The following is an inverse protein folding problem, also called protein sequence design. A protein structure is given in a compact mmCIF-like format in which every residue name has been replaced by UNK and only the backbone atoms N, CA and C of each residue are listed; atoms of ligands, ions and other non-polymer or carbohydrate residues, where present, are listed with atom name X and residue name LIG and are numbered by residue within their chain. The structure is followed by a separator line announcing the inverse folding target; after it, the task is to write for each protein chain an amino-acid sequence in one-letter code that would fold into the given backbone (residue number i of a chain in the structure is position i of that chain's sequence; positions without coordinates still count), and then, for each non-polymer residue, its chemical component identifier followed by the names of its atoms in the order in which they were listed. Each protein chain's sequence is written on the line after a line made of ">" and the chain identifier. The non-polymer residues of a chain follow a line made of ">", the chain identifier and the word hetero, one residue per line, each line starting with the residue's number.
data_IF_918287495750
#
_entry.id   IF_918287495750
#
_cell.length_a   1.000
_cell.length_b   1.000
_cell.length_c   1.000
_cell.angle_alpha   90.00
_cell.angle_beta   90.00
_cell.angle_gamma   90.00
#
_symmetry.space_group_name_H-M   'P 1'
#
loop_
_entity.id
_entity.type
_entity.pdbx_description
1 polymer ?
#
# COMPACT_ATOMS: atom_id res chain seq x y z
N UNK A 1 -30.77 48.17 -58.82
CA UNK A 1 -29.30 47.66 -58.35
C UNK A 1 -30.35 47.32 -56.78
N UNK A 2 -30.65 45.85 -56.63
CA UNK A 2 -31.17 45.51 -55.41
C UNK A 2 -29.91 44.44 -54.83
N UNK A 3 -29.45 44.92 -53.41
CA UNK A 3 -28.89 44.00 -52.77
C UNK A 3 -29.37 42.97 -52.19
N UNK A 4 -29.46 42.14 -51.78
CA UNK A 4 -30.22 41.22 -50.63
C UNK A 4 -28.91 40.73 -50.09
N UNK A 5 -29.17 41.32 -48.78
CA UNK A 5 -28.62 40.72 -47.57
C UNK A 5 -29.21 39.66 -46.96
N UNK A 6 -28.93 38.53 -47.12
CA UNK A 6 -29.33 37.12 -46.72
C UNK A 6 -28.51 37.04 -45.30
N UNK A 7 -28.96 37.71 -44.04
CA UNK A 7 -28.53 37.06 -42.64
C UNK A 7 -28.36 35.80 -42.77
N UNK A 8 -26.98 35.44 -42.42
CA UNK A 8 -26.98 33.91 -42.05
C UNK A 8 -27.20 33.98 -40.37
N UNK A 9 -28.18 33.24 -39.83
CA UNK A 9 -28.06 33.24 -38.40
C UNK A 9 -27.45 31.76 -37.93
N UNK A 10 -26.11 31.60 -37.81
CA UNK A 10 -25.48 30.46 -37.29
C UNK A 10 -25.66 30.79 -35.83
N UNK A 11 -26.10 29.85 -35.42
CA UNK A 11 -26.57 28.65 -33.56
C UNK A 11 -25.50 29.33 -33.10
N UNK A 12 -25.78 29.77 -32.20
CA UNK A 12 -25.38 29.54 -30.58
C UNK A 12 -26.49 28.69 -29.97
N UNK A 13 -25.97 27.58 -30.20
CA UNK A 13 -26.24 26.26 -29.59
C UNK A 13 -25.44 25.11 -29.20
N UNK A 14 -24.21 25.12 -28.39
CA UNK A 14 -22.98 24.58 -28.11
C UNK A 14 -22.04 24.86 -27.19
N UNK A 15 -22.57 25.18 -25.85
CA UNK A 15 -21.40 25.76 -24.95
C UNK A 15 -22.43 25.59 -23.61
N UNK A 16 -23.07 24.58 -23.18
CA UNK A 16 -23.69 24.09 -22.12
C UNK A 16 -23.34 22.63 -21.79
N UNK A 17 -22.29 22.08 -22.31
CA UNK A 17 -22.32 20.45 -21.82
C UNK A 17 -21.34 20.82 -20.37
N UNK A 18 -20.29 21.55 -21.19
CA UNK A 18 -18.61 21.53 -20.43
C UNK A 18 -18.78 21.28 -19.00
N UNK A 19 -19.99 21.78 -17.84
CA UNK A 19 -19.23 22.16 -16.66
C UNK A 19 -20.27 20.86 -15.68
N UNK A 20 -20.99 20.71 -16.32
CA UNK A 20 -21.38 19.27 -15.28
C UNK A 20 -20.88 18.21 -15.12
N UNK A 21 -19.74 18.03 -16.24
CA UNK A 21 -18.95 17.18 -16.24
C UNK A 21 -17.65 16.89 -15.27
N UNK A 22 -17.06 18.43 -15.06
CA UNK A 22 -15.90 18.44 -14.42
C UNK A 22 -16.45 18.38 -12.90
N UNK A 23 -17.34 19.06 -12.85
CA UNK A 23 -17.60 18.61 -10.93
C UNK A 23 -17.42 16.94 -10.54
N UNK A 24 -18.13 16.00 -11.55
CA UNK A 24 -18.15 14.59 -11.12
C UNK A 24 -16.96 13.83 -11.01
N UNK A 25 -15.70 14.48 -11.79
CA UNK A 25 -14.54 13.40 -11.89
C UNK A 25 -14.21 13.94 -10.85
N UNK A 26 -14.37 15.20 -10.03
CA UNK A 26 -13.54 15.53 -8.49
C UNK A 26 -13.74 15.02 -7.37
N UNK A 27 -15.19 14.08 -7.22
CA UNK A 27 -16.11 13.85 -6.41
C UNK A 27 -15.69 12.33 -5.56
N UNK A 28 -14.34 12.06 -5.98
CA UNK A 28 -14.59 10.64 -5.85
C UNK A 28 -12.92 10.21 -5.87
N UNK A 29 -11.96 10.46 -5.31
CA UNK A 29 -10.60 10.27 -4.85
C UNK A 29 -10.30 10.49 -3.38
N UNK A 30 -11.00 9.35 -3.07
CA UNK A 30 -10.69 9.23 -1.38
C UNK A 30 -10.05 8.36 -1.46
N UNK A 31 -8.66 8.73 -0.93
CA UNK A 31 -7.36 8.63 -0.61
C UNK A 31 -7.47 7.05 0.26
N UNK A 32 -7.60 5.95 0.09
CA UNK A 32 -7.38 4.69 0.77
C UNK A 32 -6.69 5.09 2.51
N UNK A 33 -7.10 4.80 3.30
CA UNK A 33 -6.15 4.56 4.39
C UNK A 33 -4.49 3.62 4.35
N UNK A 34 -3.76 4.36 5.11
CA UNK A 34 -2.29 3.26 4.64
C UNK A 34 -2.92 2.47 5.58
N UNK A 35 -1.84 1.16 5.48
CA UNK A 35 -1.63 -0.54 5.36
C UNK A 35 -0.41 -1.17 6.13
N UNK A 36 -0.65 -1.20 7.48
CA UNK A 36 0.92 -1.96 7.85
C UNK A 36 0.51 -3.40 8.12
N UNK A 37 1.58 -3.79 7.60
CA UNK A 37 1.78 -5.66 7.60
C UNK A 37 3.01 -5.91 8.97
N UNK A 38 2.26 -5.87 9.95
CA UNK A 38 3.07 -6.15 11.12
C UNK A 38 3.21 -7.93 11.27
N UNK A 39 4.47 -8.14 11.84
CA UNK A 39 5.35 -9.46 12.14
C UNK A 39 5.81 -9.02 13.51
N UNK A 40 5.14 -10.37 14.56
CA UNK A 40 5.92 -10.74 15.76
C UNK A 40 6.88 -11.64 15.48
N UNK A 41 7.82 -11.86 15.63
CA UNK A 41 8.97 -12.77 14.68
C UNK A 41 10.14 -13.70 15.91
N UNK A 42 9.77 -14.98 16.08
CA UNK A 42 11.01 -15.83 17.02
C UNK A 42 11.41 -16.64 16.05
N UNK A 43 12.91 -15.57 15.81
CA UNK A 43 13.75 -16.67 15.35
C UNK A 43 14.52 -18.14 15.86
N UNK A 44 14.15 -18.87 14.64
CA UNK A 44 15.11 -20.23 15.24
C UNK A 44 15.79 -20.76 14.04
N UNK A 45 16.04 -19.82 12.90
CA UNK A 45 17.47 -20.14 12.37
C UNK A 45 17.61 -18.46 11.57
N UNK A 46 18.49 -17.77 12.35
CA UNK A 46 18.94 -16.76 12.02
C UNK A 46 19.96 -16.51 10.77
N UNK A 47 20.12 -17.66 10.09
CA UNK A 47 20.82 -17.46 9.07
C UNK A 47 19.80 -17.88 7.81
N UNK A 48 18.85 -18.60 7.92
CA UNK A 48 17.40 -18.51 7.41
C UNK A 48 16.67 -17.09 7.06
N UNK A 49 16.54 -16.46 8.80
CA UNK A 49 16.12 -15.07 8.68
C UNK A 49 16.90 -13.93 7.80
N UNK A 50 18.09 -14.33 7.35
CA UNK A 50 19.35 -13.08 7.00
C UNK A 50 18.49 -13.32 5.47
N UNK A 51 19.02 -14.53 5.22
CA UNK A 51 18.43 -15.08 3.19
C UNK A 51 16.98 -14.27 3.07
N UNK A 52 16.23 -14.52 3.99
CA UNK A 52 14.70 -14.35 4.03
C UNK A 52 14.87 -12.54 3.40
N UNK A 53 15.51 -11.83 4.83
CA UNK A 53 15.77 -10.52 4.81
C UNK A 53 16.20 -9.50 3.63
N UNK A 54 17.17 -10.35 2.81
CA UNK A 54 18.04 -9.95 1.52
C UNK A 54 16.87 -9.95 0.47
N UNK A 55 16.23 -10.75 0.47
CA UNK A 55 15.12 -10.93 -0.77
C UNK A 55 13.66 -10.13 -0.54
N UNK A 56 13.12 -9.84 0.73
CA UNK A 56 12.07 -9.42 0.82
C UNK A 56 11.68 -7.53 0.12
N UNK A 57 12.57 -7.27 0.94
CA UNK A 57 13.30 -5.74 0.07
C UNK A 57 12.74 -5.67 -1.31
N UNK A 58 12.96 -6.61 -2.09
CA UNK A 58 12.81 -6.39 -3.68
C UNK A 58 11.11 -6.83 -4.02
N UNK A 59 10.55 -7.69 -3.53
CA UNK A 59 9.33 -8.07 -2.95
C UNK A 59 8.13 -6.75 -2.78
N UNK A 60 8.75 -5.92 -2.34
CA UNK A 60 7.68 -4.93 -1.79
C UNK A 60 7.50 -3.98 -2.79
N UNK A 61 9.00 -3.57 -3.85
CA UNK A 61 8.48 -2.13 -4.51
C UNK A 61 7.01 -2.00 -5.63
N UNK A 62 6.70 -3.00 -6.07
CA UNK A 62 5.80 -3.37 -7.16
C UNK A 62 4.22 -2.54 -6.38
N UNK A 63 4.59 -3.06 -5.18
CA UNK A 63 3.02 -2.45 -4.08
C UNK A 63 3.13 -0.83 -3.63
N UNK A 64 4.62 -0.38 -4.14
CA UNK A 64 4.73 1.07 -3.04
C UNK A 64 5.16 0.18 -1.75
N UNK A 65 5.39 -1.37 -1.27
CA UNK A 65 5.78 -1.51 0.07
C UNK A 65 7.05 -0.84 0.52
N UNK A 66 7.34 -0.55 1.85
CA UNK A 66 8.80 -0.05 2.87
C UNK A 66 8.55 -0.61 4.45
N UNK A 67 10.24 -0.71 4.34
CA UNK A 67 9.73 -1.34 5.98
C UNK A 67 9.49 0.21 6.36
N UNK A 68 8.93 0.63 7.99
CA UNK A 68 8.70 1.19 8.85
C UNK A 68 9.15 1.02 9.88
N UNK A 69 9.61 -0.39 10.41
CA UNK A 69 10.72 -0.49 11.22
C UNK A 69 11.04 -2.11 11.29
N UNK A 70 11.99 -2.41 11.77
CA UNK A 70 12.27 -3.87 11.81
C UNK A 70 13.28 -3.63 13.37
N UNK A 71 12.70 -4.70 14.22
CA UNK A 71 13.53 -4.52 15.39
C UNK A 71 13.72 -5.97 15.61
N UNK A 72 14.78 -6.52 15.58
CA UNK A 72 15.05 -7.48 15.95
C UNK A 72 16.72 -7.63 16.12
N UNK A 73 17.56 -9.15 16.67
CA UNK A 73 18.96 -9.26 16.58
C UNK A 73 19.65 -8.22 17.78
N UNK A 74 19.12 -7.87 18.85
CA UNK A 74 19.34 -6.80 19.77
C UNK A 74 18.68 -5.43 20.28
N UNK A 75 18.07 -5.08 19.12
CA UNK A 75 17.44 -3.99 19.30
C UNK A 75 16.37 -3.73 20.36
N UNK A 76 16.42 -3.13 21.10
CA UNK A 76 15.59 -2.82 22.68
C UNK A 76 14.66 -2.68 22.89
N UNK A 77 13.77 -3.33 22.42
CA UNK A 77 11.70 -3.73 22.89
C UNK A 77 11.84 -3.59 24.37
N UNK A 78 10.56 -2.42 24.67
CA UNK A 78 10.51 -1.67 26.43
C UNK A 78 9.53 -2.26 26.87
N UNK A 79 9.35 -2.96 27.57
CA UNK A 79 7.96 -3.73 28.05
C UNK A 79 7.36 -2.41 28.51
N UNK A 80 6.16 -2.10 28.57
CA UNK A 80 4.78 -1.25 29.43
C UNK A 80 4.27 -2.53 29.99
N UNK A 81 3.04 -3.34 29.45
CA UNK A 81 2.73 -4.40 29.50
C UNK A 81 3.07 -5.71 29.29
N UNK A 82 2.51 -6.81 30.04
CA UNK A 82 2.57 -8.18 29.48
C UNK A 82 4.00 -8.68 28.65
N UNK A 83 3.76 -9.39 27.95
CA UNK A 83 5.63 -10.30 27.33
C UNK A 83 5.37 -9.85 26.35
N UNK A 84 6.92 -8.80 25.66
CA UNK A 84 7.17 -8.94 24.90
C UNK A 84 6.96 -9.62 23.41
N UNK A 85 6.82 -9.58 22.29
CA UNK A 85 7.66 -9.99 21.17
C UNK A 85 9.04 -9.94 21.19
N UNK A 86 9.55 -11.52 21.10
CA UNK A 86 11.08 -11.28 21.10
C UNK A 86 12.01 -10.37 19.62
N UNK A 87 10.89 -10.59 18.17
CA UNK A 87 11.71 -9.98 17.15
C UNK A 87 9.52 -9.01 16.48
N UNK A 88 10.02 -7.53 16.19
CA UNK A 88 8.97 -7.10 15.34
C UNK A 88 9.27 -6.65 14.13
N UNK A 89 8.48 -6.89 12.82
CA UNK A 89 9.02 -6.00 11.42
C UNK A 89 7.67 -5.26 11.41
N UNK A 90 7.47 -4.29 10.79
CA UNK A 90 6.25 -3.34 10.27
C UNK A 90 6.81 -2.99 8.80
N UNK A 91 6.09 -3.04 7.68
CA UNK A 91 5.95 -3.10 6.44
C UNK A 91 4.81 -2.24 6.38
N UNK A 92 4.85 -0.98 5.53
CA UNK A 92 3.87 0.09 5.46
C UNK A 92 3.43 0.28 4.01
N UNK A 93 2.45 -0.30 3.61
CA UNK A 93 1.64 0.26 2.29
C UNK A 93 0.77 0.96 2.38
N UNK A 94 0.38 1.89 1.18
CA UNK A 94 -0.96 2.82 0.18
C UNK A 94 -2.22 2.10 1.19
N UNK A 95 -2.12 1.15 0.98
CA UNK A 95 -3.49 0.33 1.81
C UNK A 95 -3.37 -1.10 1.88
N UNK A 96 -4.42 -1.67 2.24
CA UNK A 96 -4.83 -3.02 2.76
C UNK A 96 -4.65 -3.54 1.78
N UNK A 97 -5.48 -3.39 0.67
CA UNK A 97 -5.19 -4.19 -0.99
C UNK A 97 -3.80 -4.38 -1.21
N UNK A 98 -3.06 -3.55 -1.67
CA UNK A 98 -1.50 -3.55 -2.06
C UNK A 98 -0.86 -4.17 -0.67
N UNK A 99 -1.09 -4.32 0.39
CA UNK A 99 -0.46 -5.38 1.69
C UNK A 99 -1.02 -6.51 0.99
N UNK A 100 -2.24 -7.12 0.82
CA UNK A 100 -2.35 -8.16 0.44
C UNK A 100 -2.31 -8.39 -0.63
N UNK A 101 -2.03 -7.51 -1.71
CA UNK A 101 -1.81 -8.16 -3.19
C UNK A 101 -0.35 -8.45 -2.72
N UNK A 102 0.61 -8.15 -2.51
CA UNK A 102 1.96 -8.34 -1.81
C UNK A 102 1.93 -9.53 -1.54
N UNK A 103 1.55 -9.73 -0.37
CA UNK A 103 1.46 -11.19 0.48
C UNK A 103 1.35 -12.17 -0.74
N UNK A 104 0.32 -12.20 -1.60
CA UNK A 104 -0.28 -13.16 -2.23
C UNK A 104 0.31 -13.20 -3.75
N UNK A 105 1.21 -12.47 -3.61
CA UNK A 105 2.35 -11.96 -4.78
C UNK A 105 3.08 -13.46 -5.41
N UNK A 106 3.52 -13.78 -6.47
CA UNK A 106 4.38 -14.65 -6.80
C UNK A 106 5.37 -14.46 -6.54
N UNK A 107 6.05 -13.43 -6.28
CA UNK A 107 7.61 -12.83 -5.67
C UNK A 107 7.61 -12.90 -4.46
N UNK A 108 6.75 -12.88 -3.14
CA UNK A 108 6.78 -13.17 -1.91
C UNK A 108 5.90 -14.74 -1.90
N UNK A 109 5.41 -15.78 -2.48
CA UNK A 109 4.94 -16.95 -2.24
C UNK A 109 6.41 -17.67 -2.60
N UNK A 110 7.57 -16.80 -3.39
CA UNK A 110 8.60 -17.25 -3.66
C UNK A 110 9.52 -17.92 -2.12
N UNK A 111 9.71 -16.72 -1.78
CA UNK A 111 10.24 -16.51 -0.56
C UNK A 111 9.85 -16.82 0.51
N UNK A 112 8.73 -16.77 0.78
CA UNK A 112 7.52 -16.79 2.05
C UNK A 112 7.76 -18.40 3.14
N UNK A 113 8.44 -19.57 1.85
CA UNK A 113 9.21 -20.70 3.04
C UNK A 113 10.36 -20.91 3.65
N UNK A 114 11.06 -19.55 3.06
CA UNK A 114 12.51 -19.48 3.89
C UNK A 114 11.85 -18.46 5.37
N UNK A 115 11.12 -17.92 5.10
CA UNK A 115 10.18 -17.28 6.28
C UNK A 115 10.16 -18.47 7.18
N UNK A 116 9.25 -19.09 6.60
CA UNK A 116 8.15 -20.19 7.76
C UNK A 116 9.27 -21.05 8.09
N UNK A 117 10.10 -21.58 7.54
CA UNK A 117 11.25 -22.16 8.38
C UNK A 117 11.96 -21.74 9.09
N UNK A 118 12.55 -20.38 9.02
CA UNK A 118 13.26 -19.77 10.03
C UNK A 118 12.84 -19.38 11.29
N UNK A 119 11.56 -19.03 11.19
CA UNK A 119 11.20 -18.15 12.66
C UNK A 119 9.65 -18.63 12.78
N UNK A 120 8.98 -18.39 13.83
CA UNK A 120 7.32 -18.56 14.90
C UNK A 120 7.60 -17.25 14.68
N UNK A 121 5.82 -16.97 15.08
CA UNK A 121 5.40 -16.10 15.08
C UNK A 121 4.31 -15.50 14.21
N UNK A 122 3.62 -14.37 14.47
CA UNK A 122 2.22 -14.24 13.73
C UNK A 122 2.71 -13.30 12.96
N UNK A 123 2.24 -13.08 11.31
CA UNK A 123 1.81 -11.64 10.57
C UNK A 123 0.57 -11.64 10.03
N UNK A 124 0.01 -9.96 10.34
CA UNK A 124 -1.28 -9.52 10.05
C UNK A 124 -1.06 -8.39 9.65
N UNK A 125 -2.28 -7.69 8.69
CA UNK A 125 -2.44 -6.52 8.09
C UNK A 125 -3.59 -5.46 9.28
N UNK A 126 -2.55 -4.68 9.21
CA UNK A 126 -3.80 -3.14 10.24
C UNK A 126 -4.21 -2.34 9.24
N UNK A 127 -5.15 -1.84 9.06
CA UNK A 127 -5.67 -0.67 8.23
C UNK A 127 -4.96 0.72 9.63
N UNK A 128 -4.80 1.67 8.97
CA UNK A 128 -4.69 2.89 9.47
C UNK A 128 -5.51 3.53 9.62
N UNK A 129 -5.38 4.73 10.10
CA UNK A 129 -6.75 6.12 10.17
C UNK A 129 -6.71 6.41 8.60
N UNK A 130 -7.85 6.58 8.37
CA UNK A 130 -7.46 7.95 7.13
C UNK A 130 -7.45 8.74 6.97
N UNK A 131 -6.74 9.63 5.93
CA UNK A 131 -5.97 10.89 6.13
C UNK A 131 -7.59 11.85 6.58
N UNK A 132 -6.85 12.49 7.45
CA UNK A 132 -7.67 13.95 8.16
C UNK A 132 -7.29 15.33 7.50
#
# INVERSE_FOLDING_TARGET
>A
MKTNYRLALAGFAGVLIGIAGAKAMYAGQVTPPPAYVISEVDAMDLAGLQKYGEKVGDTLAPFNGHYHFLVGGGAKIQTLDGEPPKGIGVLAFDSAEKARGWYDSPAYEAIKPIRLSATKGRMFIVEGLAPQ
#
